data_IF_883150733469
#
_entry.id   IF_883150733469
#
_cell.length_a   1.000
_cell.length_b   1.000
_cell.length_c   1.000
_cell.angle_alpha   90.00
_cell.angle_beta   90.00
_cell.angle_gamma   90.00
#
_symmetry.space_group_name_H-M   'P 1'
#
loop_
_entity.id
_entity.type
_entity.pdbx_description
1 polymer ?
#
# COMPACT_ATOMS: atom_id res chain seq x y z
N UNK A 1 9.66 8.71 5.53
CA UNK A 1 7.85 9.34 5.24
C UNK A 1 7.54 10.44 6.39
N UNK A 2 8.53 11.17 7.02
CA UNK A 2 7.73 12.40 7.89
C UNK A 2 6.82 13.46 6.89
N UNK A 3 7.80 13.97 6.10
CA UNK A 3 7.47 15.00 4.93
C UNK A 3 6.40 14.50 4.34
N UNK A 4 6.45 13.55 3.38
CA UNK A 4 6.08 13.28 2.69
C UNK A 4 4.02 13.10 2.79
N UNK A 5 3.86 12.18 4.02
CA UNK A 5 2.44 11.62 4.80
C UNK A 5 1.54 12.76 4.92
N UNK A 6 2.18 13.64 5.04
CA UNK A 6 1.32 14.99 5.70
C UNK A 6 0.58 15.58 4.15
N UNK A 7 1.35 15.64 2.96
CA UNK A 7 1.40 16.39 1.98
C UNK A 7 0.48 15.58 1.12
N UNK A 8 0.56 14.24 1.13
CA UNK A 8 -0.43 12.90 0.58
C UNK A 8 -1.78 13.16 1.16
N UNK A 9 -1.94 13.12 2.89
CA UNK A 9 -2.97 13.05 2.86
C UNK A 9 -3.84 14.62 2.39
N UNK A 10 -3.43 15.77 2.93
CA UNK A 10 -3.69 17.09 1.90
C UNK A 10 -4.30 17.44 0.39
N UNK A 11 -3.62 16.56 -0.36
CA UNK A 11 -3.71 16.28 -1.69
C UNK A 11 -4.85 15.73 -1.80
N UNK A 12 -5.05 14.30 -0.82
CA UNK A 12 -6.48 13.50 -1.23
C UNK A 12 -7.64 14.03 -1.01
N UNK A 13 -7.34 14.38 0.32
CA UNK A 13 -8.89 15.73 1.26
C UNK A 13 -9.20 16.59 -0.04
N UNK A 14 -8.28 17.41 -0.66
CA UNK A 14 -7.99 18.78 -1.53
C UNK A 14 -8.97 18.31 -2.52
N UNK A 15 -8.98 16.85 -3.21
CA UNK A 15 -9.58 16.73 -4.13
C UNK A 15 -8.37 16.40 -5.52
N UNK A 16 -7.02 16.61 -5.31
CA UNK A 16 -5.98 16.31 -6.28
C UNK A 16 -4.95 15.35 -5.76
N UNK A 17 -5.71 14.01 -5.56
CA UNK A 17 -4.89 12.85 -5.22
C UNK A 17 -3.76 12.71 -6.07
N UNK A 18 -2.67 12.05 -5.49
CA UNK A 18 -1.28 11.66 -6.53
C UNK A 18 -2.22 10.32 -6.83
N UNK A 19 -1.80 10.19 -8.23
CA UNK A 19 -2.12 9.03 -9.12
C UNK A 19 -1.38 7.16 -8.33
N UNK A 20 -0.18 7.40 -7.24
CA UNK A 20 0.66 6.73 -6.25
C UNK A 20 0.70 7.21 -5.18
N UNK A 21 1.24 6.65 -4.21
CA UNK A 21 1.76 7.28 -2.73
C UNK A 21 2.22 6.26 -1.96
N UNK A 22 3.64 6.53 -1.72
CA UNK A 22 4.62 5.55 -0.80
C UNK A 22 3.79 5.46 0.51
N UNK A 23 3.54 4.01 0.93
CA UNK A 23 3.66 4.05 2.17
C UNK A 23 4.14 2.67 3.11
N UNK A 24 4.37 2.72 4.18
CA UNK A 24 4.72 1.65 4.68
C UNK A 24 3.64 0.94 5.42
N UNK A 25 3.80 -0.37 5.17
CA UNK A 25 2.86 -1.59 5.78
C UNK A 25 1.85 -1.20 7.31
N UNK A 26 0.77 -0.97 7.29
CA UNK A 26 0.18 -0.79 9.22
C UNK A 26 -0.87 0.30 9.19
N UNK A 27 -1.62 0.56 9.95
CA UNK A 27 -2.94 1.20 10.18
C UNK A 27 -3.22 2.55 9.46
N UNK A 28 -2.18 3.31 8.90
CA UNK A 28 -2.53 4.11 8.29
C UNK A 28 -3.11 4.40 6.89
N UNK A 29 -2.26 3.12 6.42
CA UNK A 29 -2.47 2.39 5.16
C UNK A 29 -4.66 1.85 5.02
N UNK A 30 -4.89 0.90 6.49
CA UNK A 30 -6.03 0.88 6.62
C UNK A 30 -6.95 1.81 6.62
N UNK A 31 -6.52 2.59 7.39
CA UNK A 31 -7.57 3.97 7.53
C UNK A 31 -7.97 4.36 6.20
N UNK A 32 -6.86 4.72 5.38
CA UNK A 32 -7.10 5.16 4.07
C UNK A 32 -8.43 3.98 2.80
N UNK A 33 -7.86 3.15 3.40
CA UNK A 33 -8.54 2.00 2.55
C UNK A 33 -9.73 1.60 3.20
N UNK A 34 -10.38 2.41 3.90
CA UNK A 34 -11.61 1.96 5.29
C UNK A 34 -12.00 3.50 4.92
N UNK A 35 -11.56 4.62 4.35
CA UNK A 35 -12.04 6.06 3.95
C UNK A 35 -12.65 5.88 2.43
N UNK A 36 -12.07 4.49 1.86
CA UNK A 36 -12.85 4.74 0.46
C UNK A 36 -11.74 5.03 -0.47
N UNK A 37 -10.92 6.04 0.46
CA UNK A 37 -9.70 6.94 -0.54
C UNK A 37 -8.72 5.94 -1.25
N UNK A 38 -8.32 4.95 -1.39
CA UNK A 38 -7.75 3.80 -1.97
C UNK A 38 -8.18 3.03 -2.78
N UNK A 39 -8.02 2.66 -4.32
CA UNK A 39 -8.06 2.02 -5.32
C UNK A 39 -7.62 0.36 -5.22
N UNK A 40 -9.12 -0.12 -5.34
CA UNK A 40 -8.73 -2.17 -5.49
C UNK A 40 -8.05 -1.87 -6.74
N UNK A 41 -6.75 -2.88 -6.32
CA UNK A 41 -5.95 -3.43 -7.13
C UNK A 41 -6.33 -4.98 -7.52
N UNK A 42 -6.91 -5.74 -6.99
CA UNK A 42 -7.61 -7.18 -7.06
C UNK A 42 -7.14 -7.35 -8.45
N UNK A 43 -8.11 -6.77 -9.66
CA UNK A 43 -8.11 -7.07 -11.10
C UNK A 43 -6.38 -7.37 -11.53
N UNK A 44 -6.30 -6.57 -11.12
CA UNK A 44 -4.31 -6.08 -12.08
C UNK A 44 -3.37 -7.19 -11.11
N UNK A 45 -4.09 -7.51 -9.53
CA UNK A 45 -3.08 -8.35 -9.19
C UNK A 45 -3.28 -9.97 -9.71
N UNK A 46 -4.38 -10.32 -10.13
CA UNK A 46 -5.00 -11.37 -10.52
C UNK A 46 -4.42 -11.72 -12.21
N UNK A 47 -4.68 -10.90 -13.38
CA UNK A 47 -4.24 -10.79 -13.88
C UNK A 47 -2.16 -11.05 -13.71
N UNK A 48 -2.26 -10.04 -13.51
CA UNK A 48 -0.20 -9.99 -12.68
C UNK A 48 0.05 -11.34 -12.35
N UNK A 49 -0.66 -12.75 -11.78
CA UNK A 49 -0.32 -13.64 -11.04
C UNK A 49 0.69 -13.16 -9.32
N UNK A 50 0.16 -12.10 -8.77
CA UNK A 50 0.72 -11.47 -7.45
C UNK A 50 1.01 -12.59 -6.70
N UNK A 51 0.09 -13.34 -6.72
CA UNK A 51 -0.16 -14.18 -5.11
C UNK A 51 0.86 -15.74 -5.71
N UNK A 52 1.48 -15.77 -6.78
CA UNK A 52 2.27 -16.77 -6.99
C UNK A 52 4.00 -16.06 -7.47
N UNK A 53 4.00 -14.85 -7.42
CA UNK A 53 5.11 -14.05 -7.62
C UNK A 53 5.69 -13.38 -6.14
N UNK A 54 5.02 -12.51 -5.90
CA UNK A 54 5.20 -11.80 -4.45
C UNK A 54 5.49 -12.85 -3.38
N UNK A 55 6.91 -13.31 -2.55
CA UNK A 55 7.18 -13.92 -1.99
C UNK A 55 8.20 -12.69 -1.04
N UNK A 56 7.99 -13.08 0.74
CA UNK A 56 7.37 -14.39 1.22
C UNK A 56 5.63 -13.22 1.24
N UNK A 57 4.81 -14.42 1.09
CA UNK A 57 3.09 -13.89 1.06
C UNK A 57 3.18 -13.35 2.14
N UNK A 58 3.38 -13.34 3.26
CA UNK A 58 3.05 -12.00 4.01
C UNK A 58 3.27 -10.53 3.58
N UNK A 59 4.45 -10.11 2.30
CA UNK A 59 4.00 -8.96 2.00
C UNK A 59 2.79 -8.89 1.60
N UNK A 60 2.04 -9.58 0.61
CA UNK A 60 1.00 -9.24 -0.30
C UNK A 60 -0.37 -9.55 1.16
N UNK A 61 -0.02 -10.41 1.78
CA UNK A 61 -1.10 -10.15 2.94
C UNK A 61 -1.01 -9.16 3.98
N UNK A 62 -0.05 -8.36 4.06
CA UNK A 62 -0.08 -6.89 4.37
C UNK A 62 -0.93 -5.66 3.29
N UNK A 63 -0.41 -5.65 1.94
CA UNK A 63 -1.59 -5.45 0.97
C UNK A 63 -3.28 -5.52 1.02
N UNK A 64 -3.53 -6.96 1.56
CA UNK A 64 -4.88 -7.49 1.55
C UNK A 64 -5.54 -7.21 2.36
N UNK A 65 -6.98 -6.23 2.70
CA UNK A 65 -7.78 -5.78 3.37
C UNK A 65 -9.23 -6.32 2.83
N UNK A 66 -9.65 -6.98 3.78
CA UNK A 66 -11.50 -7.58 3.25
C UNK A 66 -11.23 -8.46 1.99
N UNK A 67 -9.86 -9.31 1.83
CA UNK A 67 -9.74 -10.22 0.58
C UNK A 67 -9.23 -9.11 -0.78
N UNK A 68 -9.22 -8.45 -0.31
CA UNK A 68 -8.85 -7.17 -1.94
C UNK A 68 -7.79 -7.03 -1.44
N UNK A 69 -6.45 -6.66 -2.80
CA UNK A 69 -5.41 -5.70 -2.63
C UNK A 69 -5.62 -4.47 -3.08
N UNK A 70 -4.84 -3.73 -2.22
CA UNK A 70 -5.00 -2.46 -2.19
C UNK A 70 -3.34 -1.48 -2.32
N UNK A 71 -2.58 -2.03 -2.57
CA UNK A 71 -1.00 -1.89 -2.93
C UNK A 71 0.02 -3.22 -3.46
N UNK A 72 1.18 -2.45 -4.01
CA UNK A 72 2.03 -3.36 -4.43
C UNK A 72 3.06 -3.41 -3.59
N UNK A 73 3.55 -4.13 -2.79
CA UNK A 73 5.06 -4.17 -2.92
C UNK A 73 6.52 -3.91 -3.47
N UNK A 74 7.09 -2.93 -3.20
CA UNK A 74 8.04 -2.44 -4.29
C UNK A 74 9.43 -3.02 -3.82
N UNK A 75 9.71 -2.98 -2.48
CA UNK A 75 11.00 -3.24 -1.51
C UNK A 75 10.86 -3.81 -0.35
N UNK A 76 11.77 -4.80 0.21
CA UNK A 76 11.57 -5.76 1.26
C UNK A 76 12.97 -4.76 2.23
N UNK A 77 12.48 -3.63 3.66
CA UNK A 77 13.43 -3.14 4.73
C UNK A 77 13.43 -3.46 5.95
N UNK A 78 14.69 -4.05 6.17
CA UNK A 78 14.26 -4.85 7.69
C UNK A 78 14.90 -3.27 8.25
N UNK A 79 14.22 -2.99 9.63
CA UNK A 79 14.57 -2.52 11.00
C UNK A 79 16.05 -2.31 11.29
N UNK A 80 16.21 -3.59 11.21
CA UNK A 80 17.70 -4.05 11.56
C UNK A 80 18.89 -3.83 10.66
N UNK A 81 19.53 -2.96 10.78
CA UNK A 81 20.58 -2.94 10.00
C UNK A 81 21.38 -3.04 10.98
N UNK A 82 22.15 -4.41 10.73
CA UNK A 82 23.80 -4.46 11.68
C UNK A 82 24.26 -3.97 10.81
N UNK A 83 25.24 -2.99 11.35
CA UNK A 83 26.89 -2.78 10.39
C UNK A 83 27.57 -3.81 10.94
#
# INVERSE_FOLDING_TARGET
GGTARPIMISRITGGDPMGATQFNHGRQAEELVQAGLMRDLTDVATKGKWTDVVRPKSLLDGCTIDGKIYCVPVNIHSWQWLW
#
